data_IF_480147490051
#
_entry.id   IF_480147490051
#
_cell.length_a   1.000
_cell.length_b   1.000
_cell.length_c   1.000
_cell.angle_alpha   90.00
_cell.angle_beta   90.00
_cell.angle_gamma   90.00
#
_symmetry.space_group_name_H-M   'P 1'
#
loop_
_entity.id
_entity.type
_entity.pdbx_description
1 polymer ?
#
# COMPACT_ATOMS: atom_id res chain seq x y z
N UNK A 1 13.78 1.54 -31.56
CA UNK A 1 13.88 -0.24 -31.13
C UNK A 1 14.92 -0.67 -30.66
N UNK A 2 15.14 -0.73 -29.71
CA UNK A 2 16.16 -1.63 -28.61
C UNK A 2 15.57 -2.85 -28.01
N UNK A 3 15.70 -3.52 -28.48
CA UNK A 3 15.23 -5.32 -28.27
C UNK A 3 16.12 -5.04 -26.66
N UNK A 4 16.37 -5.35 -25.68
CA UNK A 4 16.88 -5.40 -24.64
C UNK A 4 16.80 -7.26 -24.50
N UNK A 5 17.22 -8.10 -25.05
CA UNK A 5 17.29 -9.21 -24.70
C UNK A 5 18.06 -9.35 -23.43
N UNK A 6 17.47 -9.91 -22.65
CA UNK A 6 17.89 -10.56 -21.07
C UNK A 6 18.24 -11.68 -21.44
N UNK A 7 19.53 -11.95 -21.13
CA UNK A 7 19.89 -13.37 -21.23
C UNK A 7 19.52 -13.80 -19.88
N UNK A 8 18.66 -14.55 -19.48
CA UNK A 8 18.44 -15.34 -18.48
C UNK A 8 19.67 -16.22 -18.10
N UNK A 9 20.68 -15.77 -17.36
CA UNK A 9 21.58 -16.70 -16.02
C UNK A 9 20.58 -17.62 -15.24
N UNK A 10 20.33 -18.79 -15.59
CA UNK A 10 19.72 -19.97 -14.94
C UNK A 10 20.88 -20.27 -14.21
N UNK A 11 20.87 -19.56 -12.78
CA UNK A 11 22.12 -20.56 -11.38
C UNK A 11 20.76 -21.82 -11.22
N UNK A 12 21.11 -23.10 -11.10
CA UNK A 12 20.19 -24.04 -10.05
C UNK A 12 21.71 -24.11 -9.14
N UNK A 13 20.91 -23.11 -8.05
CA UNK A 13 21.79 -23.48 -7.02
C UNK A 13 20.32 -23.63 -5.92
N UNK A 14 20.57 -24.38 -4.88
CA UNK A 14 19.52 -25.49 -4.28
C UNK A 14 18.73 -24.42 -3.43
N UNK A 15 17.17 -24.92 -3.52
CA UNK A 15 15.87 -23.38 -3.54
C UNK A 15 15.91 -23.36 -1.73
N UNK A 16 16.63 -22.11 -1.40
CA UNK A 16 16.26 -21.73 -0.43
C UNK A 16 15.19 -20.37 -1.48
N UNK A 17 13.93 -20.32 -1.12
CA UNK A 17 12.95 -19.66 -1.74
C UNK A 17 13.61 -18.10 -1.40
N UNK A 18 13.79 -17.36 -1.88
CA UNK A 18 13.91 -15.67 -1.90
C UNK A 18 12.80 -14.98 -2.09
N UNK A 19 12.81 -13.81 -2.00
CA UNK A 19 11.30 -12.93 -1.74
C UNK A 19 10.90 -12.44 -3.35
N UNK A 20 11.50 -12.74 -4.20
CA UNK A 20 11.15 -12.41 -6.06
C UNK A 20 10.19 -13.61 -5.67
N UNK A 21 10.96 -15.09 -5.70
CA UNK A 21 10.53 -16.36 -6.22
C UNK A 21 8.91 -16.39 -5.36
N UNK A 22 9.28 -15.98 -4.38
CA UNK A 22 7.70 -16.08 -3.35
C UNK A 22 6.46 -15.13 -3.19
N UNK A 23 7.22 -13.90 -3.83
CA UNK A 23 6.11 -13.12 -4.54
C UNK A 23 5.87 -13.53 -6.08
N UNK A 24 6.26 -13.99 -6.53
CA UNK A 24 5.91 -14.82 -7.93
C UNK A 24 5.02 -15.79 -8.03
N UNK A 25 5.46 -16.82 -6.97
CA UNK A 25 4.41 -17.82 -6.57
C UNK A 25 2.95 -17.13 -6.53
N UNK A 26 3.04 -16.38 -4.88
CA UNK A 26 1.50 -15.39 -4.70
C UNK A 26 0.65 -15.22 -5.76
N UNK A 27 1.56 -14.45 -7.17
CA UNK A 27 1.10 -13.73 -8.57
C UNK A 27 0.50 -14.91 -9.29
N UNK A 28 1.29 -16.40 -9.51
CA UNK A 28 1.00 -17.11 -10.32
C UNK A 28 -0.38 -17.42 -10.49
N UNK A 29 -1.52 -17.56 -9.69
CA UNK A 29 -2.62 -18.31 -9.40
C UNK A 29 -3.86 -17.17 -9.88
N UNK A 30 -2.96 -15.78 -10.03
CA UNK A 30 -4.09 -14.50 -10.32
C UNK A 30 -4.49 -14.36 -11.49
N UNK A 31 -5.38 -13.96 -12.27
CA UNK A 31 -5.55 -13.55 -13.18
C UNK A 31 -4.54 -13.34 -14.35
N UNK A 32 -4.54 -13.23 -15.65
CA UNK A 32 -3.96 -12.89 -16.40
C UNK A 32 -3.43 -11.47 -16.26
N UNK A 33 -4.30 -10.80 -16.34
CA UNK A 33 -4.83 -8.96 -16.50
C UNK A 33 -5.01 -9.31 -15.16
N UNK A 34 -3.69 -8.19 -14.47
CA UNK A 34 -3.89 -7.25 -13.09
C UNK A 34 -3.39 -5.88 -12.79
N UNK A 35 -3.78 -5.38 -11.98
CA UNK A 35 -3.52 -4.10 -11.53
C UNK A 35 -2.57 -3.92 -10.30
N UNK A 36 -1.21 -3.49 -10.54
CA UNK A 36 -0.90 -2.77 -9.34
C UNK A 36 -1.11 -1.72 -9.27
N UNK A 37 -0.90 -1.06 -7.95
CA UNK A 37 -1.39 -0.15 -7.01
C UNK A 37 -0.17 0.37 -6.71
N UNK A 38 0.84 0.99 -7.60
CA UNK A 38 1.93 1.96 -7.01
C UNK A 38 2.53 3.03 -6.80
N UNK A 39 3.45 3.74 -6.10
CA UNK A 39 3.57 5.03 -5.71
C UNK A 39 5.63 4.85 -6.40
N UNK A 40 5.59 3.94 -7.29
CA UNK A 40 7.40 3.73 -7.61
C UNK A 40 7.89 3.54 -6.09
N UNK A 41 7.26 3.19 -5.25
CA UNK A 41 8.16 2.61 -4.16
C UNK A 41 8.33 1.31 -3.95
N UNK A 42 9.93 0.88 -3.68
CA UNK A 42 10.43 -0.46 -4.28
C UNK A 42 9.40 -1.41 -3.78
N UNK A 43 8.43 -1.27 -2.85
CA UNK A 43 7.68 -2.53 -2.42
C UNK A 43 6.63 -2.69 -3.69
N UNK A 44 5.94 -1.95 -4.40
CA UNK A 44 4.96 -2.07 -5.47
C UNK A 44 5.62 -2.40 -6.72
N UNK A 45 6.71 -1.52 -6.97
CA UNK A 45 7.49 -1.97 -7.85
C UNK A 45 8.15 -3.54 -7.90
N UNK A 46 8.97 -3.98 -7.23
CA UNK A 46 8.93 -5.74 -6.85
C UNK A 46 8.15 -6.53 -7.48
N UNK A 47 6.59 -5.76 -6.96
CA UNK A 47 5.42 -6.96 -7.35
C UNK A 47 5.11 -6.30 -8.76
N UNK A 48 5.01 -5.39 -9.63
CA UNK A 48 5.20 -5.03 -11.23
C UNK A 48 6.35 -6.36 -11.85
N UNK A 49 7.54 -6.38 -11.04
CA UNK A 49 8.26 -6.81 -11.87
C UNK A 49 8.39 -8.47 -11.74
N UNK A 50 7.73 -8.98 -10.62
CA UNK A 50 7.12 -10.38 -9.90
C UNK A 50 6.38 -10.62 -10.90
N UNK A 51 5.29 -9.64 -11.50
CA UNK A 51 3.84 -10.07 -12.50
C UNK A 51 4.93 -10.12 -13.46
N UNK A 52 5.38 -9.47 -14.05
CA UNK A 52 5.91 -9.74 -15.84
C UNK A 52 6.88 -10.47 -15.25
N UNK A 53 7.47 -11.73 -14.76
CA UNK A 53 8.52 -12.69 -14.65
C UNK A 53 7.89 -13.67 -14.61
N UNK A 54 5.94 -13.38 -13.94
CA UNK A 54 5.55 -14.99 -14.58
C UNK A 54 4.50 -14.78 -15.26
N UNK A 55 4.86 -13.83 -16.73
CA UNK A 55 3.46 -13.30 -17.60
C UNK A 55 2.71 -12.77 -17.39
N UNK A 56 2.40 -11.95 -16.36
CA UNK A 56 1.23 -11.23 -16.61
C UNK A 56 1.21 -10.25 -17.23
N UNK A 57 -0.11 -9.52 -17.42
CA UNK A 57 -0.88 -8.80 -18.37
C UNK A 57 -0.43 -7.56 -17.20
N UNK A 58 0.51 -6.51 -16.94
CA UNK A 58 0.16 -5.24 -15.71
C UNK A 58 -0.12 -4.05 -16.50
N UNK A 59 -1.19 -3.76 -15.43
CA UNK A 59 -1.74 -2.24 -15.74
C UNK A 59 -0.88 -1.68 -14.29
N UNK A 60 -0.06 -0.57 -14.35
CA UNK A 60 0.34 0.30 -13.63
C UNK A 60 -0.87 1.65 -12.73
N UNK A 61 -1.57 1.70 -11.81
CA UNK A 61 -2.59 2.59 -11.17
C UNK A 61 -1.91 3.21 -10.19
N UNK A 62 -1.91 4.60 -10.34
CA UNK A 62 -1.72 5.51 -9.44
C UNK A 62 -2.67 6.71 -9.12
N UNK A 63 -2.38 7.43 -8.00
CA UNK A 63 -3.18 8.71 -7.31
C UNK A 63 -2.48 9.59 -7.30
N UNK A 64 -3.45 11.09 -7.31
CA UNK A 64 -2.74 12.49 -6.93
C UNK A 64 -3.77 13.18 -6.68
N UNK A 65 -3.75 13.71 -6.41
CA UNK A 65 -5.11 15.36 -6.14
C UNK A 65 -4.63 16.03 -7.20
N UNK A 66 -6.15 16.38 -7.81
CA UNK A 66 -6.10 17.34 -9.58
C UNK A 66 -5.47 18.28 -9.33
N UNK A 67 -4.84 19.53 -8.60
CA UNK A 67 -4.27 20.19 -8.46
C UNK A 67 -3.03 20.35 -8.79
N UNK A 68 -2.18 18.86 -8.30
CA UNK A 68 -0.80 18.97 -8.22
C UNK A 68 -0.70 17.36 -8.89
N UNK A 69 0.80 17.13 -8.79
CA UNK A 69 1.36 15.99 -9.16
C UNK A 69 2.45 15.16 -8.33
N UNK A 70 2.27 14.39 -7.44
CA UNK A 70 2.88 13.82 -6.17
C UNK A 70 4.75 13.06 -6.90
N UNK A 71 5.38 12.92 -6.14
CA UNK A 71 6.44 12.19 -6.45
C UNK A 71 5.90 11.53 -6.74
N UNK A 72 5.53 10.10 -5.68
CA UNK A 72 4.56 9.06 -6.05
C UNK A 72 4.19 8.60 -7.37
N UNK A 73 3.29 9.67 -7.68
CA UNK A 73 2.52 10.09 -9.12
C UNK A 73 3.12 10.13 -10.39
N UNK A 74 4.39 11.12 -10.52
CA UNK A 74 5.20 10.71 -11.47
C UNK A 74 6.25 9.61 -11.31
N UNK A 75 6.60 9.39 -10.91
CA UNK A 75 7.43 7.74 -10.19
C UNK A 75 6.92 6.82 -11.00
N UNK A 76 5.55 6.63 -10.62
CA UNK A 76 4.78 5.32 -11.07
C UNK A 76 4.36 5.77 -12.30
N UNK A 77 4.10 6.59 -13.43
CA UNK A 77 4.42 7.05 -14.63
C UNK A 77 5.94 6.58 -15.11
N UNK A 78 6.52 7.25 -14.99
CA UNK A 78 8.06 6.78 -14.80
C UNK A 78 8.35 5.45 -14.86
N UNK A 79 7.96 4.15 -14.21
CA UNK A 79 7.68 3.16 -14.06
C UNK A 79 7.02 2.62 -14.86
N UNK A 80 6.23 2.83 -15.29
CA UNK A 80 5.43 2.28 -16.75
C UNK A 80 5.66 2.99 -17.74
N UNK A 81 6.31 3.89 -18.11
CA UNK A 81 6.70 4.19 -19.19
C UNK A 81 8.21 3.40 -19.41
N UNK A 82 8.75 3.30 -18.25
CA UNK A 82 10.22 2.61 -18.35
C UNK A 82 10.16 1.01 -18.83
N UNK A 83 8.95 0.07 -18.44
CA UNK A 83 8.34 -0.90 -18.66
C UNK A 83 7.03 -1.13 -19.86
N UNK A 84 6.81 0.14 -20.59
CA UNK A 84 6.42 -0.21 -21.62
C UNK A 84 4.41 -0.80 -21.35
N UNK A 85 4.50 -0.37 -20.04
CA UNK A 85 3.38 -0.32 -19.32
C UNK A 85 2.00 0.39 -19.15
N UNK A 86 0.61 0.02 -19.44
CA UNK A 86 -0.42 1.07 -19.24
C UNK A 86 -0.76 1.56 -17.83
N UNK A 87 -0.73 2.83 -18.08
CA UNK A 87 -0.79 4.24 -16.88
C UNK A 87 -2.13 4.15 -16.25
N UNK A 88 -2.65 4.25 -15.31
CA UNK A 88 -3.97 4.43 -15.15
C UNK A 88 -4.11 5.61 -14.31
N UNK A 89 -4.23 6.74 -14.45
CA UNK A 89 -4.00 7.72 -13.89
C UNK A 89 -5.14 8.02 -13.07
N UNK A 90 -5.20 8.47 -11.62
CA UNK A 90 -6.51 8.87 -10.66
C UNK A 90 -6.15 10.16 -10.16
N UNK A 91 -7.03 10.96 -10.13
CA UNK A 91 -7.45 12.66 -10.03
C UNK A 91 -8.75 12.47 -8.75
N UNK A 92 -7.70 12.54 -7.53
CA UNK A 92 -8.66 12.87 -6.04
C UNK A 92 -8.77 14.27 -6.32
N UNK A 93 -10.28 14.88 -6.61
CA UNK A 93 -10.91 16.34 -5.97
C UNK A 93 -10.62 16.73 -4.93
N UNK A 94 -10.03 17.98 -5.06
CA UNK A 94 -10.05 18.76 -3.70
C UNK A 94 -11.25 19.35 -3.68
N UNK A 95 -12.71 18.98 -3.80
CA UNK A 95 -13.97 19.25 -3.38
C UNK A 95 -13.79 19.27 -1.97
N UNK A 96 -14.11 20.04 -0.87
CA UNK A 96 -14.47 19.44 0.14
C UNK A 96 -15.75 18.86 0.56
N UNK A 97 -16.51 18.57 -0.25
CA UNK A 97 -17.84 18.29 -0.30
C UNK A 97 -17.83 16.15 -0.94
N UNK A 98 -17.36 16.52 -1.56
CA UNK A 98 -16.50 14.96 -2.53
C UNK A 98 -15.47 14.44 -0.93
N UNK A 99 -14.96 14.58 -0.75
CA UNK A 99 -14.27 14.62 0.26
C UNK A 99 -14.52 14.12 1.15
N UNK A 100 -15.72 14.96 1.95
CA UNK A 100 -16.61 14.57 3.34
C UNK A 100 -17.37 13.81 2.87
N UNK A 101 -17.99 13.50 1.59
CA UNK A 101 -18.68 12.51 0.98
C UNK A 101 -18.14 11.09 1.42
N UNK A 102 -16.73 11.14 1.10
CA UNK A 102 -16.32 9.85 0.81
C UNK A 102 -15.80 9.17 2.32
N UNK A 103 -15.45 9.66 3.35
CA UNK A 103 -14.94 9.59 4.29
C UNK A 103 -16.36 9.41 5.42
N UNK A 104 -17.34 9.76 4.92
CA UNK A 104 -18.67 9.46 5.57
C UNK A 104 -19.15 7.98 5.10
N UNK A 105 -18.67 7.63 3.91
CA UNK A 105 -18.79 6.80 3.23
C UNK A 105 -18.27 5.28 3.58
N UNK A 106 -16.51 5.73 3.88
CA UNK A 106 -15.86 4.60 4.85
C UNK A 106 -16.28 4.61 6.41
N UNK A 107 -16.57 5.16 6.62
CA UNK A 107 -16.91 5.32 7.86
C UNK A 107 -18.10 4.46 7.84
N UNK A 108 -19.37 4.90 7.72
CA UNK A 108 -20.36 4.23 7.91
C UNK A 108 -20.28 2.63 7.40
N UNK A 109 -19.44 1.91 5.98
CA UNK A 109 -19.18 0.70 5.74
C UNK A 109 -18.32 -0.03 6.49
N UNK A 110 -17.30 1.12 7.34
CA UNK A 110 -16.50 -0.23 8.00
C UNK A 110 -17.17 0.01 9.55
N UNK A 111 -17.98 0.69 10.03
CA UNK A 111 -19.13 0.74 11.62
C UNK A 111 -20.15 -0.10 11.11
N UNK A 112 -20.27 -0.75 9.98
CA UNK A 112 -21.73 -1.47 9.94
C UNK A 112 -22.05 -2.26 10.51
N UNK A 113 -22.68 -2.91 11.40
CA UNK A 113 -22.43 -4.52 12.24
C UNK A 113 -22.07 -5.75 11.34
N UNK A 114 -22.74 -5.61 10.02
CA UNK A 114 -22.56 -6.82 8.97
C UNK A 114 -20.74 -6.78 9.03
N UNK A 115 -20.07 -6.03 8.66
CA UNK A 115 -19.10 -5.88 8.41
C UNK A 115 -17.85 -6.52 9.24
N UNK A 116 -18.44 -7.00 10.63
CA UNK A 116 -17.39 -6.92 11.63
C UNK A 116 -16.16 -6.88 12.07
N UNK A 117 -15.83 -5.18 11.65
CA UNK A 117 -15.56 -4.62 12.04
C UNK A 117 -14.95 -3.95 12.87
N UNK A 118 -14.04 -5.16 13.97
CA UNK A 118 -14.29 -4.50 15.74
C UNK A 118 -12.91 -3.80 15.96
N UNK A 119 -12.07 -2.98 14.78
CA UNK A 119 -11.09 -2.50 15.35
C UNK A 119 -11.71 -0.72 15.25
N UNK A 120 -10.71 -0.31 16.40
CA UNK A 120 -11.18 1.30 16.22
C UNK A 120 -10.33 2.03 14.98
N UNK A 121 -11.44 2.66 13.94
CA UNK A 121 -11.03 3.54 13.19
C UNK A 121 -9.80 4.82 13.61
N UNK A 122 -9.12 4.29 13.04
CA UNK A 122 -8.06 5.51 13.11
C UNK A 122 -8.11 6.41 12.21
N UNK A 123 -7.23 7.72 12.48
CA UNK A 123 -6.81 8.90 11.41
C UNK A 123 -6.16 8.43 10.07
N UNK A 124 -5.20 7.55 10.73
CA UNK A 124 -4.39 7.10 9.25
C UNK A 124 -5.02 5.35 8.28
N UNK A 125 -6.27 5.17 9.05
CA UNK A 125 -7.01 4.02 8.37
C UNK A 125 -7.29 5.01 7.31
N UNK A 126 -8.26 6.03 7.65
CA UNK A 126 -9.30 7.05 7.35
C UNK A 126 -8.33 7.56 5.92
N UNK A 127 -7.71 8.41 6.23
CA UNK A 127 -6.40 8.70 5.27
C UNK A 127 -6.24 7.92 3.99
N UNK A 128 -5.69 6.72 4.74
CA UNK A 128 -4.92 5.96 3.90
C UNK A 128 -6.13 5.28 2.92
N UNK A 129 -7.26 5.17 3.38
CA UNK A 129 -8.27 4.49 2.41
C UNK A 129 -9.47 5.52 1.25
N UNK A 130 -9.25 6.75 1.88
CA UNK A 130 -9.79 7.70 0.69
C UNK A 130 -9.38 7.46 -0.36
N UNK A 131 -7.96 7.75 -1.04
CA UNK A 131 -7.78 7.42 -2.14
C UNK A 131 -7.95 6.49 -2.94
N UNK A 132 -8.00 5.03 -2.26
CA UNK A 132 -8.23 3.73 -2.76
C UNK A 132 -9.72 3.85 -2.99
N UNK A 133 -10.93 4.61 -2.51
CA UNK A 133 -12.25 5.11 -3.15
C UNK A 133 -12.44 4.96 -4.06
N UNK A 134 -11.70 6.34 -4.67
CA UNK A 134 -11.34 7.36 -6.25
C UNK A 134 -10.60 5.87 -7.14
N UNK A 135 -9.88 5.09 -6.79
CA UNK A 135 -9.33 4.12 -7.42
C UNK A 135 -10.19 2.80 -7.63
N UNK A 136 -11.01 2.57 -6.33
CA UNK A 136 -11.57 1.23 -7.14
C UNK A 136 -12.99 1.52 -7.44
N UNK A 137 -13.78 3.01 -7.56
CA UNK A 137 -14.87 3.42 -8.38
C UNK A 137 -14.28 3.64 -9.59
N UNK A 138 -13.05 4.01 -9.88
CA UNK A 138 -12.20 3.89 -11.66
C UNK A 138 -12.46 2.66 -12.26
N UNK A 139 -11.88 1.69 -11.07
CA UNK A 139 -11.88 0.43 -11.66
C UNK A 139 -12.91 -0.31 -12.04
N UNK A 140 -13.55 0.17 -11.08
CA UNK A 140 -14.90 -0.78 -11.49
C UNK A 140 -15.53 -0.21 -12.77
N UNK A 141 -15.56 0.73 -13.31
CA UNK A 141 -16.48 1.20 -14.23
C UNK A 141 -15.12 1.35 -15.72
N UNK A 142 -14.00 0.39 -15.15
CA UNK A 142 -13.52 -0.17 -16.25
C UNK A 142 -13.00 -1.33 -16.55
N UNK A 143 -13.93 -1.75 -15.87
CA UNK A 143 -14.08 -3.58 -15.05
C UNK A 143 -13.17 -4.17 -15.23
N UNK A 144 -12.14 -3.30 -14.26
CA UNK A 144 -11.04 -3.88 -13.84
C UNK A 144 -11.44 -4.56 -12.26
N UNK A 145 -11.53 -6.05 -12.25
CA UNK A 145 -11.69 -6.41 -10.46
C UNK A 145 -10.43 -7.08 -9.88
N UNK A 146 -9.44 -6.76 -9.93
CA UNK A 146 -8.21 -7.68 -9.98
C UNK A 146 -7.01 -6.26 -9.17
N UNK A 147 -6.53 -6.34 -8.23
CA UNK A 147 -5.58 -5.21 -7.34
C UNK A 147 -4.31 -6.05 -6.47
N UNK A 148 -3.34 -5.45 -7.34
CA UNK A 148 -2.00 -6.27 -6.04
C UNK A 148 -1.53 -4.82 -5.99
N UNK A 149 -1.11 -4.58 -4.65
CA UNK A 149 -0.61 -3.98 -3.49
C UNK A 149 0.50 -3.83 -2.88
N UNK A 150 1.64 -3.53 -2.68
CA UNK A 150 2.75 -3.62 -1.46
C UNK A 150 2.41 -3.29 -0.28
N UNK A 151 1.12 -3.50 0.17
CA UNK A 151 0.83 -3.34 1.49
C UNK A 151 1.26 -4.60 2.21
N UNK A 152 1.90 -4.30 3.70
CA UNK A 152 2.48 -5.24 4.60
C UNK A 152 4.48 -5.44 4.42
N UNK A 153 4.55 -4.61 3.33
CA UNK A 153 5.90 -4.60 2.98
C UNK A 153 6.52 -3.67 4.51
N UNK A 154 6.27 -2.82 4.72
CA UNK A 154 6.53 -1.89 5.27
C UNK A 154 6.74 -2.49 7.30
N UNK A 155 5.78 -3.49 7.59
CA UNK A 155 5.87 -4.24 8.46
C UNK A 155 6.84 -5.31 8.45
N UNK A 156 7.24 -5.85 7.57
CA UNK A 156 8.69 -6.85 7.62
C UNK A 156 10.17 -5.88 7.68
N UNK A 157 10.04 -4.48 7.28
CA UNK A 157 10.91 -3.90 7.45
C UNK A 157 11.24 -2.97 8.63
N UNK A 158 10.25 -3.03 9.29
CA UNK A 158 10.35 -1.75 10.14
C UNK A 158 10.46 -0.46 10.15
N UNK A 159 10.45 -0.14 9.29
CA UNK A 159 10.14 1.47 8.80
C UNK A 159 9.23 2.25 9.64
N UNK A 160 8.33 2.05 10.02
CA UNK A 160 7.59 3.55 10.83
C UNK A 160 8.63 4.01 11.74
N UNK A 161 7.77 5.38 11.88
CA UNK A 161 8.82 5.92 12.91
C UNK A 161 9.27 5.56 14.68
N UNK A 162 7.94 4.67 14.68
CA UNK A 162 8.17 3.89 16.43
C UNK A 162 9.24 3.14 16.08
N UNK A 163 9.03 2.18 14.85
CA UNK A 163 9.82 0.98 14.83
C UNK A 163 11.45 1.25 14.62
N UNK A 164 11.82 2.46 13.53
CA UNK A 164 13.47 2.88 13.24
C UNK A 164 13.64 3.38 15.06
N UNK A 165 13.03 3.54 15.48
CA UNK A 165 13.48 4.08 17.17
C UNK A 165 13.34 3.21 17.97
N UNK A 166 12.46 2.27 18.22
CA UNK A 166 12.25 1.19 19.28
C UNK A 166 12.34 0.24 18.92
N UNK A 167 13.06 -0.43 17.65
CA UNK A 167 12.97 -1.85 17.17
C UNK A 167 13.97 -2.00 16.36
N UNK A 168 14.72 -1.14 16.04
CA UNK A 168 16.03 -1.46 15.13
C UNK A 168 16.86 -2.23 15.71
N UNK A 169 17.22 -1.71 17.31
CA UNK A 169 17.91 -2.81 17.97
C UNK A 169 17.20 -2.88 19.41
N UNK A 170 17.58 -3.96 19.78
CA UNK A 170 18.09 -5.57 19.37
C UNK A 170 17.33 -6.27 18.72
N UNK A 171 17.91 -7.39 18.15
CA UNK A 171 17.21 -8.24 16.88
C UNK A 171 15.77 -9.08 17.63
N UNK A 172 15.85 -9.25 18.92
CA UNK A 172 14.77 -10.01 19.44
C UNK A 172 13.48 -8.92 19.37
N UNK A 173 13.52 -7.61 20.12
CA UNK A 173 12.55 -6.34 19.89
C UNK A 173 12.38 -6.46 18.57
N UNK A 174 12.94 -6.08 17.41
CA UNK A 174 12.40 -6.15 16.07
C UNK A 174 11.79 -7.31 15.36
N UNK A 175 11.83 -8.60 15.97
CA UNK A 175 11.37 -10.02 15.29
C UNK A 175 9.65 -9.73 16.34
N UNK A 176 10.01 -9.40 17.71
CA UNK A 176 8.42 -9.25 18.25
C UNK A 176 7.85 -8.61 17.80
N UNK A 177 7.88 -6.54 17.45
CA UNK A 177 7.55 -6.15 16.40
C UNK A 177 6.98 -6.41 15.13
N UNK A 178 7.97 -7.21 14.36
CA UNK A 178 7.30 -7.91 12.60
C UNK A 178 6.12 -8.84 13.71
N UNK A 179 6.35 -9.96 14.35
CA UNK A 179 5.50 -10.66 15.14
C UNK A 179 3.62 -9.92 15.28
N UNK A 180 4.45 -9.07 15.90
CA UNK A 180 2.52 -7.95 16.35
C UNK A 180 2.02 -7.76 15.25
N UNK A 181 3.08 -7.03 14.02
CA UNK A 181 2.58 -7.22 13.20
C UNK A 181 2.01 -7.57 11.53
N UNK A 182 2.53 -8.79 11.71
CA UNK A 182 1.84 -9.34 11.36
C UNK A 182 0.91 -10.63 11.41
N UNK A 183 0.98 -11.26 12.78
CA UNK A 183 -0.12 -11.69 13.37
C UNK A 183 -1.43 -10.75 13.93
N UNK A 184 -1.07 -9.84 13.98
CA UNK A 184 -2.65 -8.14 14.03
C UNK A 184 -3.77 -8.95 13.46
N UNK A 185 -4.45 -9.66 13.69
CA UNK A 185 -5.66 -9.87 13.20
C UNK A 185 -6.07 -8.55 12.74
N UNK A 186 -5.45 -7.23 13.20
CA UNK A 186 -6.10 -6.12 13.33
C UNK A 186 -4.92 -5.03 11.96
N UNK A 187 -4.26 -5.87 11.32
CA UNK A 187 -4.04 -4.74 10.37
C UNK A 187 -5.18 -3.75 9.84
N UNK A 188 -5.66 -3.28 10.47
CA UNK A 188 -6.30 -2.48 10.16
C UNK A 188 -6.75 -1.48 8.36
N UNK A 189 -5.53 -1.48 8.37
CA UNK A 189 -5.40 -1.25 6.93
C UNK A 189 -5.69 -2.52 5.63
N UNK A 190 -5.17 -3.56 5.95
CA UNK A 190 -5.62 -4.51 4.81
C UNK A 190 -7.12 -5.14 5.04
N UNK A 191 -7.46 -5.23 6.63
CA UNK A 191 -9.16 -5.38 6.58
C UNK A 191 -9.77 -3.94 5.84
N UNK A 192 -9.20 -2.92 6.06
CA UNK A 192 -10.36 -1.73 5.66
C UNK A 192 -10.52 -1.87 4.11
N UNK A 193 -9.05 -2.26 3.87
CA UNK A 193 -9.03 -2.27 1.97
C UNK A 193 -10.15 -3.13 1.70
N UNK A 194 -9.64 -4.15 2.04
CA UNK A 194 -10.51 -5.72 1.44
C UNK A 194 -12.24 -5.03 1.43
N UNK A 195 -12.19 -4.92 2.44
CA UNK A 195 -13.79 -4.32 2.86
C UNK A 195 -14.44 -3.21 2.07
N UNK A 196 -13.63 -2.65 1.70
CA UNK A 196 -14.02 -1.31 0.60
C UNK A 196 -13.81 -1.76 -0.94
N UNK A 197 -12.86 -2.44 -1.15
CA UNK A 197 -12.74 -3.34 -2.03
C UNK A 197 -13.84 -4.14 -2.36
N UNK A 198 -14.52 -5.29 -1.39
CA UNK A 198 -15.39 -5.94 -1.45
C UNK A 198 -16.97 -5.25 -2.42
N UNK A 199 -16.61 -4.08 -1.94
CA UNK A 199 -17.95 -2.96 -2.02
C UNK A 199 -18.40 -3.10 -3.56
N UNK A 200 -16.92 -3.01 -3.67
CA UNK A 200 -17.34 -2.76 -5.70
C UNK A 200 -17.09 -4.02 -6.44
N UNK A 201 -16.37 -5.28 -5.65
CA UNK A 201 -16.37 -6.45 -6.57
C UNK A 201 -15.18 -6.38 -7.01
N UNK A 202 -14.17 -5.97 -6.28
CA UNK A 202 -12.76 -6.20 -6.46
C UNK A 202 -11.53 -6.93 -5.74
N UNK A 203 -10.99 -7.97 -6.17
CA UNK A 203 -10.17 -8.71 -5.27
C UNK A 203 -9.07 -7.94 -5.13
N UNK A 204 -8.41 -8.00 -4.02
CA UNK A 204 -7.59 -7.54 -3.66
C UNK A 204 -6.32 -8.33 -3.00
N UNK A 205 -5.15 -8.58 -3.91
CA UNK A 205 -3.96 -9.57 -3.32
C UNK A 205 -2.43 -8.25 -2.78
N UNK A 206 -2.53 -8.71 -1.46
CA UNK A 206 -0.98 -8.09 -0.99
C UNK A 206 0.26 -9.62 -0.43
N UNK A 207 0.27 -10.05 -1.44
CA UNK A 207 1.26 -10.54 -1.52
C UNK A 207 2.61 -10.76 -0.23
N UNK A 208 3.15 -9.25 0.11
CA UNK A 208 4.09 -9.34 1.24
C UNK A 208 2.79 -9.85 2.80
N UNK A 209 2.22 -10.08 2.94
CA UNK A 209 1.55 -10.52 3.70
C UNK A 209 1.75 -12.31 3.91
N UNK A 210 2.08 -12.76 2.47
CA UNK A 210 2.08 -14.43 2.70
C UNK A 210 2.96 -14.81 3.80
N UNK A 211 3.12 -15.84 4.68
CA UNK A 211 3.67 -16.44 5.62
C UNK A 211 5.00 -16.80 5.38
N UNK A 212 5.35 -17.01 4.16
CA UNK A 212 6.67 -17.08 3.90
C UNK A 212 7.69 -16.09 3.82
N UNK A 213 7.13 -14.98 3.32
CA UNK A 213 7.60 -13.64 3.34
C UNK A 213 8.07 -13.51 4.67
N UNK A 214 7.19 -13.48 5.83
CA UNK A 214 7.72 -13.43 7.28
C UNK A 214 8.46 -14.03 7.50
N UNK A 215 8.80 -15.39 7.45
CA UNK A 215 9.67 -16.98 7.30
C UNK A 215 10.73 -16.40 6.87
N UNK A 216 11.16 -16.21 5.77
CA UNK A 216 12.02 -15.24 5.26
C UNK A 216 12.68 -14.85 6.01
N UNK A 217 12.06 -14.22 6.78
CA UNK A 217 12.79 -12.99 7.58
C UNK A 217 13.30 -13.33 8.83
N UNK A 218 12.35 -14.20 9.43
CA UNK A 218 12.19 -14.54 10.45
C UNK A 218 13.71 -14.54 11.78
N UNK A 219 15.03 -14.67 11.17
CA UNK A 219 15.55 -14.63 11.56
C UNK A 219 17.13 -13.32 11.58
N UNK A 220 16.39 -12.47 10.24
CA UNK A 220 16.76 -11.16 10.70
C UNK A 220 16.79 -9.95 11.37
N UNK A 221 17.97 -9.27 11.75
CA UNK A 221 18.03 -8.35 12.27
C UNK A 221 17.37 -7.22 11.55
N UNK A 222 17.39 -5.74 11.91
CA UNK A 222 16.91 -4.70 11.32
C UNK A 222 17.73 -4.44 10.58
N UNK A 223 18.96 -4.23 10.57
CA UNK A 223 20.17 -3.46 10.09
C UNK A 223 20.49 -4.36 8.76
N UNK A 224 20.31 -6.17 8.64
CA UNK A 224 20.17 -7.27 7.91
C UNK A 224 19.45 -6.60 6.52
N UNK A 225 17.90 -6.13 6.81
CA UNK A 225 17.00 -6.04 6.14
C UNK A 225 17.54 -4.56 5.56
N UNK A 226 17.67 -3.63 5.88
CA UNK A 226 18.05 -2.12 5.37
C UNK A 226 18.86 -1.56 5.87
N UNK A 227 20.07 -2.17 6.12
CA UNK A 227 21.67 -1.42 5.47
C UNK A 227 22.85 -1.91 4.32
N UNK A 228 22.67 -0.70 3.67
CA UNK A 228 23.68 0.69 3.83
C UNK A 228 21.84 1.40 3.52
N UNK A 229 21.25 0.79 2.40
CA UNK A 229 19.85 1.62 2.39
C UNK A 229 18.46 0.76 2.87
N UNK A 230 17.10 1.41 3.34
CA UNK A 230 15.99 0.57 2.97
C UNK A 230 15.43 -0.25 2.38
N UNK A 231 15.38 -1.08 3.39
CA UNK A 231 14.99 -2.56 1.95
C UNK A 231 15.77 -2.91 1.33
N UNK A 232 17.06 -2.86 1.49
CA UNK A 232 18.50 -3.32 0.84
C UNK A 232 18.45 -4.92 0.24
N UNK A 233 17.24 -5.81 0.66
CA UNK A 233 17.19 -6.86 0.46
C UNK A 233 16.43 -7.20 -0.76
N UNK A 234 15.32 -6.01 -0.72
CA UNK A 234 14.22 -6.04 -1.96
C UNK A 234 15.32 -5.74 -2.79
N UNK A 235 16.38 -4.23 -2.95
CA UNK A 235 16.79 -3.80 -4.04
C UNK A 235 18.10 -4.97 -4.55
N UNK A 236 18.74 -5.73 -3.50
CA UNK A 236 19.57 -6.99 -4.02
C UNK A 236 18.66 -7.93 -4.95
N UNK A 237 17.46 -8.25 -4.64
CA UNK A 237 16.72 -8.71 -5.48
C UNK A 237 15.99 -8.80 -6.84
N UNK A 238 15.85 -7.37 -6.78
CA UNK A 238 15.59 -6.41 -7.66
C UNK A 238 16.29 -5.54 -8.18
N UNK A 239 17.46 -6.29 -8.68
CA UNK A 239 18.51 -4.77 -9.29
C UNK A 239 18.22 -4.09 -10.21
N UNK A 240 16.80 -4.54 -11.16
CA UNK A 240 16.82 -3.50 -12.10
C UNK A 240 16.03 -2.26 -11.86
N UNK A 241 15.65 -2.25 -10.43
CA UNK A 241 14.83 -1.09 -10.09
C UNK A 241 15.90 -0.31 -8.96
N UNK A 242 17.03 -0.70 -9.46
CA UNK A 242 18.33 0.29 -9.16
C UNK A 242 18.33 1.94 -10.07
N UNK A 243 17.87 2.97 -9.23
CA UNK A 243 17.92 4.21 -10.13
C UNK A 243 17.02 4.50 -10.70
N UNK A 244 15.87 3.96 -10.30
CA UNK A 244 14.02 3.72 -10.68
C UNK A 244 13.40 4.23 -9.02
N UNK A 245 13.92 3.70 -8.68
CA UNK A 245 13.66 3.23 -6.63
C UNK A 245 14.08 4.06 -5.92
N UNK A 246 14.89 4.89 -6.47
CA UNK A 246 16.17 5.55 -5.60
C UNK A 246 14.76 6.63 -4.78
N UNK A 247 13.78 7.01 -4.67
CA UNK A 247 12.91 7.57 -3.69
C UNK A 247 13.32 7.42 -2.49
N UNK A 248 13.66 8.41 -1.48
CA UNK A 248 13.00 7.78 0.10
C UNK A 248 12.08 7.45 0.50
N UNK A 249 11.50 6.39 1.09
CA UNK A 249 10.60 6.18 1.72
C UNK A 249 9.79 7.31 2.47
N UNK A 250 8.77 7.57 2.25
CA UNK A 250 7.71 8.58 3.18
C UNK A 250 6.58 7.49 3.23
N UNK A 251 5.64 8.12 3.90
CA UNK A 251 4.59 6.97 4.27
C UNK A 251 3.58 8.49 3.26
N UNK A 252 2.42 8.14 3.00
CA UNK A 252 1.54 8.73 2.45
C UNK A 252 0.74 9.91 3.17
N UNK A 253 0.78 9.72 4.78
CA UNK A 253 0.83 11.20 5.44
C UNK A 253 1.53 11.79 5.83
N UNK A 254 2.66 11.73 5.25
CA UNK A 254 3.77 12.69 5.23
C UNK A 254 4.70 12.94 3.94
N UNK A 255 3.80 12.15 2.82
CA UNK A 255 4.91 12.53 1.92
C UNK A 255 4.22 13.54 0.96
N UNK A 256 4.36 14.22 -0.34
CA UNK A 256 3.49 15.48 -1.33
C UNK A 256 2.43 15.39 -1.91
N UNK A 257 1.66 14.26 -1.75
CA UNK A 257 0.73 14.12 -1.59
C UNK A 257 -0.26 15.13 -2.02
N UNK A 258 -0.51 15.56 -0.16
CA UNK A 258 -1.26 16.58 0.58
C UNK A 258 -2.41 15.49 0.79
N UNK A 259 -3.02 14.44 0.07
CA UNK A 259 -4.30 13.92 0.68
C UNK A 259 -4.80 13.88 2.31
N UNK A 260 -3.81 13.48 3.27
CA UNK A 260 -4.14 13.18 4.35
C UNK A 260 -4.24 14.52 4.85
N UNK A 261 -3.73 15.85 4.12
CA UNK A 261 -3.68 16.80 4.98
C UNK A 261 -5.18 17.73 4.81
N UNK A 262 -5.50 17.19 3.02
CA UNK A 262 -6.80 17.95 2.75
C UNK A 262 -7.75 16.52 3.50
N UNK A 263 -8.08 15.55 3.62
CA UNK A 263 -8.88 15.01 4.74
C UNK A 263 -8.38 15.43 6.18
N UNK A 264 -8.16 15.50 6.71
CA UNK A 264 -7.78 16.10 8.00
C UNK A 264 -8.12 17.30 8.30
N UNK A 265 -7.90 18.36 7.35
CA UNK A 265 -8.58 19.50 7.20
C UNK A 265 -10.20 19.42 7.33
N UNK A 266 -10.82 18.56 5.86
CA UNK A 266 -11.88 18.58 5.88
C UNK A 266 -13.18 17.76 6.94
N UNK A 267 -12.62 16.76 7.74
CA UNK A 267 -13.01 15.93 8.76
C UNK A 267 -12.89 16.97 9.82
N UNK A 268 -11.97 17.70 10.51
CA UNK A 268 -11.74 18.58 10.91
C UNK A 268 -13.22 20.15 11.16
N UNK A 269 -13.06 20.76 10.15
CA UNK A 269 -13.96 21.22 9.64
C UNK A 269 -15.29 21.08 9.56
N UNK A 270 -15.94 19.67 9.40
CA UNK A 270 -17.05 19.18 9.13
C UNK A 270 -17.70 18.71 10.84
N UNK A 271 -16.86 18.02 11.21
CA UNK A 271 -17.43 16.60 12.31
C UNK A 271 -17.06 17.77 13.87
N UNK A 272 -15.92 18.56 13.83
CA UNK A 272 -15.40 19.15 14.78
C UNK A 272 -14.72 20.44 14.80
N UNK A 273 -15.46 21.90 14.32
CA UNK A 273 -14.65 22.39 14.03
C UNK A 273 -13.79 23.27 15.40
N UNK A 274 -14.65 23.51 16.21
CA UNK A 274 -14.04 23.48 17.49
C UNK A 274 -12.81 22.58 18.06
N UNK A 275 -12.52 21.47 17.62
CA UNK A 275 -11.58 20.44 18.37
C UNK A 275 -9.97 20.76 18.20
N UNK A 276 -9.48 20.89 19.49
CA UNK A 276 -7.68 21.40 18.86
C UNK A 276 -6.83 20.28 18.48
N UNK A 277 -7.13 19.18 18.03
CA UNK A 277 -6.64 18.77 17.39
C UNK A 277 -7.70 17.87 16.22
N UNK A 278 -7.02 17.62 15.06
CA UNK A 278 -7.72 16.73 13.89
C UNK A 278 -7.70 14.90 14.84
N UNK A 279 -7.11 14.45 15.69
CA UNK A 279 -6.77 13.34 16.20
C UNK A 279 -8.86 13.39 16.88
N UNK A 280 -8.93 14.44 17.47
CA UNK A 280 -10.52 14.47 18.19
C UNK A 280 -11.82 14.41 17.40
N UNK A 281 -11.49 15.11 15.93
CA UNK A 281 -12.27 15.22 15.03
C UNK A 281 -13.02 13.83 14.54
N UNK A 282 -11.65 12.94 14.22
CA UNK A 282 -12.27 11.60 13.76
C UNK A 282 -11.99 10.73 14.84
N UNK A 283 -12.19 10.85 16.46
CA UNK A 283 -12.55 10.00 17.01
C UNK A 283 -14.03 10.05 17.74
N UNK A 284 -14.37 11.53 17.13
CA UNK A 284 -16.03 11.71 16.97
C UNK A 284 -16.82 11.14 15.75
N UNK A 285 -16.07 11.49 14.45
CA UNK A 285 -16.26 10.60 13.04
C UNK A 285 -16.57 9.34 13.46
N UNK A 286 -15.87 8.68 14.34
CA UNK A 286 -15.85 7.06 14.87
C UNK A 286 -17.35 6.82 15.59
N UNK A 287 -16.95 7.56 16.21
CA UNK A 287 -18.36 7.72 17.27
C UNK A 287 -19.98 7.72 16.53
N UNK A 288 -20.02 8.56 15.95
CA UNK A 288 -20.91 9.13 15.28
C UNK A 288 -21.55 7.97 14.10
N UNK A 289 -20.28 7.08 13.54
CA UNK A 289 -20.55 6.12 12.37
C UNK A 289 -21.36 5.09 13.39
N UNK A 290 -20.34 4.62 14.25
CA UNK A 290 -20.95 3.16 15.10
C UNK A 290 -22.72 3.60 15.92
N UNK A 291 -22.37 4.59 16.25
CA UNK A 291 -23.93 5.18 16.25
C UNK A 291 -25.45 4.92 15.64
N UNK A 292 -24.42 5.05 13.68
CA UNK A 292 -25.51 5.52 13.18
C UNK A 292 -26.39 7.26 12.78
N UNK A 293 -25.72 7.79 13.28
CA UNK A 293 -25.20 9.42 13.43
C UNK A 293 -24.51 10.05 12.17
N UNK A 294 -24.32 9.16 10.70
CA UNK A 294 -23.60 9.83 9.92
C UNK A 294 -24.60 9.73 8.31
#
# INVERSE_FOLDING_TARGET
MKIYKLSILVRNVGMSSNLRQILQDCLRPSPNNITVGTSAGIDSASLVLSALDVGKQVSIISFTLEDRRSKDFLGAKKLADIFDLQFIPIFIPTDSNEIFKTVVRIVRTLTAPETKYDTKLRKPTIECIVPWLFVFEQMKRWGLDYLVTGLGADAHFGLSKKAMIHYKEPKAKFQEMRTMRFAEPDNTQKISLRIMADCYGITVLSPYFDQRVFDLYSDSAWGDLNKPRHKETIRAEFPELNGICDNRHVNLQLGDSGIAELVGKVVKERIAPQAKSPIKAYNILEKRGRAGLL
#
